data_IF_191289793166
#
_entry.id   IF_191289793166
#
_cell.length_a   1.000
_cell.length_b   1.000
_cell.length_c   1.000
_cell.angle_alpha   90.00
_cell.angle_beta   90.00
_cell.angle_gamma   90.00
#
_symmetry.space_group_name_H-M   'P 1'
#
loop_
_entity.id
_entity.type
_entity.pdbx_description
1 polymer ?
#
# COMPACT_ATOMS: atom_id res chain seq x y z
N UNK A 1 -12.91 -39.31 -5.52
CA UNK A 1 -11.40 -39.08 -6.46
C UNK A 1 -11.20 -37.73 -6.84
N UNK A 2 -12.62 -37.67 -7.88
CA UNK A 2 -13.04 -36.40 -8.75
C UNK A 2 -12.94 -35.07 -8.51
N UNK A 3 -13.58 -35.05 -6.93
CA UNK A 3 -13.66 -33.66 -6.41
C UNK A 3 -12.32 -33.04 -5.99
N UNK A 4 -11.41 -33.55 -5.48
CA UNK A 4 -9.50 -33.38 -5.27
C UNK A 4 -9.10 -32.63 -6.78
N UNK A 5 -9.80 -33.64 -7.65
CA UNK A 5 -8.39 -33.26 -8.98
C UNK A 5 -9.41 -31.87 -9.82
N UNK A 6 -10.35 -31.93 -9.93
CA UNK A 6 -11.82 -30.59 -10.10
C UNK A 6 -10.66 -29.73 -8.86
N UNK A 7 -10.60 -29.32 -7.69
CA UNK A 7 -10.19 -28.48 -7.02
C UNK A 7 -8.77 -28.03 -7.35
N UNK A 8 -7.69 -28.98 -7.51
CA UNK A 8 -6.31 -28.81 -8.07
C UNK A 8 -6.20 -28.42 -9.39
N UNK A 9 -7.25 -28.55 -10.39
CA UNK A 9 -6.49 -28.18 -11.14
C UNK A 9 -7.70 -26.91 -11.41
N UNK A 10 -8.78 -26.34 -10.58
CA UNK A 10 -9.05 -24.86 -10.16
C UNK A 10 -8.48 -24.23 -9.81
N UNK A 11 -7.80 -24.40 -8.68
CA UNK A 11 -6.64 -23.78 -8.37
C UNK A 11 -5.50 -23.26 -8.87
N UNK A 12 -4.89 -24.32 -9.82
CA UNK A 12 -3.57 -24.40 -10.64
C UNK A 12 -4.35 -23.27 -12.02
N UNK A 13 -5.71 -23.25 -12.64
CA UNK A 13 -5.89 -22.44 -13.64
C UNK A 13 -6.27 -21.07 -12.75
N UNK A 14 -6.35 -20.85 -11.82
CA UNK A 14 -6.44 -19.47 -10.87
C UNK A 14 -5.29 -19.22 -10.95
N UNK A 15 -4.16 -20.00 -10.06
CA UNK A 15 -2.32 -19.34 -9.93
C UNK A 15 -2.27 -18.89 -11.30
N UNK A 16 -2.29 -19.81 -12.38
CA UNK A 16 -1.64 -19.24 -13.96
C UNK A 16 -2.35 -18.06 -14.21
N UNK A 17 -3.84 -17.85 -14.11
CA UNK A 17 -4.38 -16.66 -14.64
C UNK A 17 -4.00 -15.26 -13.39
N UNK A 18 -3.42 -15.58 -12.38
CA UNK A 18 -3.01 -14.73 -11.71
C UNK A 18 -2.03 -14.17 -12.03
N UNK A 19 -0.57 -15.26 -12.22
CA UNK A 19 0.49 -15.11 -12.41
C UNK A 19 0.79 -14.01 -13.87
N UNK A 20 0.18 -14.58 -15.19
CA UNK A 20 -0.20 -13.87 -16.20
C UNK A 20 -0.71 -12.41 -15.63
N UNK A 21 -1.19 -11.76 -14.78
CA UNK A 21 -1.53 -10.64 -14.75
C UNK A 21 -0.61 -9.68 -14.08
N UNK A 22 0.31 -10.73 -13.13
CA UNK A 22 1.04 -10.16 -11.81
C UNK A 22 2.71 -9.58 -12.25
N UNK A 23 3.00 -10.73 -13.57
CA UNK A 23 4.30 -10.56 -13.67
C UNK A 23 4.56 -9.37 -14.84
N UNK A 24 3.42 -9.26 -16.02
CA UNK A 24 3.45 -8.05 -16.67
C UNK A 24 3.59 -6.76 -16.05
N UNK A 25 2.50 -6.28 -14.96
CA UNK A 25 2.81 -5.60 -13.23
C UNK A 25 3.81 -5.20 -13.13
N UNK A 26 4.18 -6.08 -12.74
CA UNK A 26 5.49 -5.85 -12.06
C UNK A 26 6.60 -5.32 -12.65
N UNK A 27 6.62 -5.66 -14.02
CA UNK A 27 7.76 -5.02 -14.97
C UNK A 27 7.07 -3.73 -15.25
N UNK A 28 6.06 -3.36 -15.00
CA UNK A 28 5.44 -2.14 -15.53
C UNK A 28 5.93 -1.48 -14.51
N UNK A 29 5.48 -1.57 -13.14
CA UNK A 29 5.84 -0.73 -12.03
C UNK A 29 7.19 -0.60 -12.49
N UNK A 30 8.26 -1.32 -12.25
CA UNK A 30 9.74 -1.71 -12.40
C UNK A 30 10.25 -0.55 -13.29
N UNK A 31 9.35 -0.52 -14.67
CA UNK A 31 9.54 0.51 -15.77
C UNK A 31 9.40 1.92 -15.08
N UNK A 32 8.40 1.71 -14.60
CA UNK A 32 8.16 3.46 -14.05
C UNK A 32 8.98 3.57 -12.81
N UNK A 33 9.82 3.08 -12.04
CA UNK A 33 10.57 3.46 -10.84
C UNK A 33 11.87 3.69 -11.80
N UNK A 34 12.37 3.25 -12.73
CA UNK A 34 13.30 2.84 -12.81
C UNK A 34 13.61 4.78 -14.10
N UNK A 35 12.37 5.12 -14.57
CA UNK A 35 12.29 6.31 -14.86
C UNK A 35 11.88 7.46 -14.18
N UNK A 36 12.05 7.25 -12.68
CA UNK A 36 11.55 8.27 -11.92
C UNK A 36 10.13 8.59 -11.55
N UNK A 37 9.10 7.56 -11.34
CA UNK A 37 7.70 7.93 -11.55
C UNK A 37 7.13 8.05 -9.88
N UNK A 38 8.17 7.18 -10.01
CA UNK A 38 7.96 6.82 -8.33
C UNK A 38 7.97 8.07 -7.21
N UNK A 39 9.35 8.87 -7.83
CA UNK A 39 9.58 9.57 -7.29
C UNK A 39 8.76 11.10 -7.34
N UNK A 40 8.25 10.81 -8.51
CA UNK A 40 7.08 12.28 -8.73
C UNK A 40 5.83 11.70 -7.61
N UNK A 41 5.40 10.76 -7.50
CA UNK A 41 4.81 10.34 -6.89
C UNK A 41 4.90 10.38 -5.30
N UNK A 42 5.52 9.99 -4.65
CA UNK A 42 6.71 10.35 -3.71
C UNK A 42 6.33 12.12 -3.44
N UNK A 43 6.74 12.98 -3.75
CA UNK A 43 7.00 14.47 -3.78
C UNK A 43 5.28 14.96 -3.76
N UNK A 44 4.43 14.14 -4.37
CA UNK A 44 2.82 14.37 -5.00
C UNK A 44 2.17 13.83 -3.05
N UNK A 45 2.92 12.90 -2.49
CA UNK A 45 2.13 12.20 -1.10
C UNK A 45 2.84 12.86 -0.36
N UNK A 46 3.96 13.47 -0.30
CA UNK A 46 4.91 14.50 0.87
C UNK A 46 3.34 15.31 1.76
N UNK A 47 3.03 15.85 1.57
CA UNK A 47 1.71 17.20 1.75
C UNK A 47 0.80 16.57 2.70
N UNK A 48 0.19 14.82 1.76
CA UNK A 48 -0.59 14.24 2.54
C UNK A 48 -0.40 12.84 3.49
N UNK A 49 1.01 12.98 3.50
CA UNK A 49 2.03 12.21 4.79
C UNK A 49 1.57 13.44 6.21
N UNK A 50 2.20 14.87 5.83
CA UNK A 50 1.56 15.92 6.60
C UNK A 50 0.37 15.89 7.48
N UNK A 51 -0.81 15.58 6.19
CA UNK A 51 -2.22 15.97 6.91
C UNK A 51 -2.41 14.52 7.66
N UNK A 52 -1.70 13.32 7.40
CA UNK A 52 -2.26 12.02 8.06
C UNK A 52 -1.19 11.93 10.10
N UNK A 53 -0.10 13.06 9.58
CA UNK A 53 0.46 13.43 11.22
C UNK A 53 1.88 12.54 10.87
N UNK A 54 2.30 12.23 9.60
CA UNK A 54 3.24 11.00 9.51
C UNK A 54 4.36 12.33 9.08
N UNK A 55 5.79 11.84 9.36
CA UNK A 55 6.84 12.13 8.74
C UNK A 55 6.82 11.99 7.29
N UNK A 56 7.54 13.01 6.31
CA UNK A 56 8.13 13.49 4.88
C UNK A 56 8.16 12.19 4.59
N UNK A 57 9.42 11.58 4.86
CA UNK A 57 10.22 10.33 4.89
C UNK A 57 9.16 9.36 4.42
N UNK A 58 8.49 8.92 4.97
CA UNK A 58 7.63 8.02 5.20
C UNK A 58 6.53 7.90 3.66
N UNK A 59 6.14 8.94 2.94
CA UNK A 59 5.93 8.82 1.31
C UNK A 59 6.60 7.84 1.06
N UNK A 60 7.61 7.82 0.61
CA UNK A 60 8.68 6.67 0.02
C UNK A 60 7.97 5.25 0.25
N UNK A 61 8.15 4.87 1.98
CA UNK A 61 7.40 3.98 2.04
C UNK A 61 5.96 3.37 1.77
N UNK A 62 5.12 4.54 1.71
CA UNK A 62 3.33 4.07 1.13
C UNK A 62 3.33 4.08 -0.37
N UNK A 63 4.09 5.33 -1.06
CA UNK A 63 4.18 5.25 -2.42
C UNK A 63 4.70 3.96 -2.86
N UNK A 64 5.90 3.37 -2.30
CA UNK A 64 6.28 1.61 -2.66
C UNK A 64 5.67 0.88 -2.34
N UNK A 65 4.47 0.76 -1.22
CA UNK A 65 3.70 -0.26 -1.06
C UNK A 65 2.51 -0.01 -1.84
N UNK A 66 1.93 1.13 -2.22
CA UNK A 66 0.87 1.38 -2.76
C UNK A 66 1.10 0.62 -4.56
N UNK A 67 2.20 0.77 -4.96
CA UNK A 67 2.75 0.38 -6.69
C UNK A 67 2.95 -1.34 -6.50
N UNK A 68 3.73 -1.46 -5.48
CA UNK A 68 4.74 -2.98 -5.47
C UNK A 68 3.63 -3.60 -4.73
N UNK A 69 4.31 -3.87 -3.39
CA UNK A 69 3.62 -4.94 -2.32
C UNK A 69 4.16 -3.98 -0.74
N UNK A 70 3.21 -4.54 0.16
CA UNK A 70 3.62 -4.03 1.89
C UNK A 70 4.64 -4.73 1.97
N UNK A 71 5.32 -5.37 1.21
CA UNK A 71 6.59 -6.30 1.91
C UNK A 71 7.95 -5.29 1.63
N UNK A 72 7.57 -4.53 0.14
CA UNK A 72 8.65 -3.49 -0.55
C UNK A 72 8.45 -2.58 0.06
N UNK A 73 7.34 -1.67 0.76
CA UNK A 73 7.55 -0.98 1.66
C UNK A 73 7.99 -1.17 3.31
N UNK A 74 8.00 -2.13 3.41
CA UNK A 74 8.36 -2.68 4.96
C UNK A 74 9.96 -2.60 4.50
N UNK A 75 10.94 -3.40 3.41
CA UNK A 75 11.95 -3.02 3.07
C UNK A 75 12.29 -1.53 2.92
N UNK A 76 11.87 -0.60 2.25
CA UNK A 76 12.22 0.32 2.32
C UNK A 76 12.16 1.45 3.55
N UNK A 77 10.98 0.80 4.28
CA UNK A 77 10.50 1.46 5.82
C UNK A 77 12.20 1.10 6.66
N UNK A 78 12.86 -0.59 6.74
CA UNK A 78 13.57 -0.53 7.27
C UNK A 78 15.24 -0.05 6.96
N UNK A 79 15.07 0.40 5.70
CA UNK A 79 16.29 1.26 5.08
C UNK A 79 16.38 3.13 5.74
N UNK A 80 15.24 3.30 6.07
CA UNK A 80 15.21 4.82 7.04
C UNK A 80 15.85 4.31 8.02
N UNK A 81 16.34 5.98 8.23
CA UNK A 81 17.28 6.28 9.17
C UNK A 81 16.77 5.95 10.34
N UNK A 82 17.68 5.35 11.38
CA UNK A 82 17.32 4.95 12.90
C UNK A 82 17.04 5.77 13.83
N UNK A 83 17.42 6.71 13.80
CA UNK A 83 16.75 8.17 14.72
C UNK A 83 15.95 8.65 14.22
N UNK A 84 15.19 8.31 13.30
CA UNK A 84 14.03 9.20 12.97
C UNK A 84 12.59 8.61 14.03
N UNK A 85 12.23 9.90 14.81
CA UNK A 85 11.35 9.58 15.74
C UNK A 85 10.19 9.32 15.09
N UNK A 86 10.07 7.97 15.10
CA UNK A 86 8.53 7.21 14.98
C UNK A 86 7.71 6.63 16.07
N UNK A 87 6.39 6.97 16.02
CA UNK A 87 5.51 6.69 17.19
C UNK A 87 4.57 5.45 17.02
N UNK A 88 4.08 4.46 18.01
CA UNK A 88 3.21 3.77 17.34
C UNK A 88 2.24 4.29 16.97
N UNK A 89 1.96 5.35 17.36
CA UNK A 89 0.47 5.94 16.82
C UNK A 89 0.64 6.29 15.29
N UNK A 90 1.74 6.27 14.89
CA UNK A 90 2.34 6.73 13.31
C UNK A 90 2.44 5.00 13.05
N UNK A 91 2.89 4.23 13.72
CA UNK A 91 2.73 3.15 12.67
C UNK A 91 1.67 2.73 12.37
N UNK A 92 0.32 2.95 13.41
CA UNK A 92 -0.71 2.39 13.38
C UNK A 92 -0.99 3.04 12.13
N UNK A 93 -1.00 3.98 12.21
CA UNK A 93 -2.23 5.22 11.01
C UNK A 93 -1.23 4.75 9.64
N UNK A 94 0.20 4.43 9.05
CA UNK A 94 0.57 3.99 8.28
C UNK A 94 0.20 2.43 8.29
N UNK A 95 0.05 1.56 9.10
CA UNK A 95 0.00 -0.29 8.41
C UNK A 95 -2.00 0.41 8.02
N UNK A 96 -2.62 1.19 8.41
CA UNK A 96 -3.81 1.03 8.36
C UNK A 96 -3.96 2.02 6.64
N UNK A 97 -2.72 2.64 6.36
CA UNK A 97 -3.04 3.60 5.39
C UNK A 97 -2.79 2.57 3.87
N UNK A 98 -1.33 1.09 4.63
CA UNK A 98 -1.13 0.18 3.46
C UNK A 98 -2.05 -0.57 3.21
N UNK A 99 -3.07 -0.96 4.11
CA UNK A 99 -3.89 -1.84 4.39
C UNK A 99 -4.92 -1.47 3.31
N UNK A 100 -5.59 -0.49 3.10
CA UNK A 100 -6.22 0.09 1.87
C UNK A 100 -5.87 0.48 0.74
N UNK A 101 -4.54 0.47 0.75
CA UNK A 101 -3.80 1.00 -0.93
C UNK A 101 -2.60 0.20 -1.75
N UNK A 102 -2.20 -1.00 -0.80
CA UNK A 102 -0.87 -1.56 -1.22
C UNK A 102 -1.44 -2.12 -2.55
N UNK A 103 -0.42 -2.61 -3.04
CA UNK A 103 -0.49 -3.30 -4.49
C UNK A 103 -1.75 -2.57 -5.43
N UNK A 104 -2.06 -1.36 -5.78
CA UNK A 104 -3.34 -0.85 -6.12
C UNK A 104 -3.30 -0.87 -7.72
N UNK A 105 -1.80 -1.22 -8.66
CA UNK A 105 -2.15 -1.93 -10.60
C UNK A 105 -2.43 -3.31 -10.18
N UNK A 106 -2.11 -3.85 -9.58
CA UNK A 106 -2.59 -5.01 -9.86
C UNK A 106 -3.71 -5.51 -9.02
N UNK A 107 -4.31 -5.00 -8.44
CA UNK A 107 -5.56 -5.25 -7.67
C UNK A 107 -6.76 -4.69 -8.71
N UNK A 108 -6.31 -3.45 -9.56
CA UNK A 108 -7.31 -3.06 -10.34
C UNK A 108 -7.42 -3.35 -11.49
N UNK A 109 -6.37 -4.28 -11.57
CA UNK A 109 -6.28 -5.18 -12.89
C UNK A 109 -7.21 -6.38 -12.77
N UNK A 110 -7.05 -7.13 -11.65
CA UNK A 110 -7.97 -8.05 -11.27
C UNK A 110 -9.27 -7.82 -11.04
N UNK A 111 -10.02 -6.68 -10.33
CA UNK A 111 -10.83 -6.02 -10.07
C UNK A 111 -11.85 -5.63 -11.80
N UNK A 112 -10.94 -5.18 -12.38
CA UNK A 112 -11.20 -5.24 -13.92
C UNK A 112 -11.65 -6.37 -14.62
N UNK A 113 -11.32 -7.27 -14.34
CA UNK A 113 -11.94 -8.75 -14.17
C UNK A 113 -12.96 -9.35 -14.12
N UNK A 114 -13.43 -8.82 -13.01
CA UNK A 114 -14.41 -9.35 -12.24
C UNK A 114 -15.54 -7.94 -12.47
N UNK A 115 -15.38 -6.94 -13.51
CA UNK A 115 -16.29 -6.43 -13.30
C UNK A 115 -16.61 -5.05 -12.97
N UNK A 116 -15.76 -4.49 -12.15
CA UNK A 116 -15.43 -3.53 -11.31
C UNK A 116 -14.97 -2.18 -12.13
N UNK A 117 -15.84 -0.78 -12.19
CA UNK A 117 -14.68 -0.01 -12.78
C UNK A 117 -13.67 0.58 -11.90
N UNK A 118 -12.40 0.55 -12.46
CA UNK A 118 -11.33 0.86 -12.07
C UNK A 118 -10.94 2.40 -11.38
N UNK A 119 -11.52 3.22 -11.64
CA UNK A 119 -11.61 4.66 -11.35
C UNK A 119 -12.61 4.72 -9.84
N UNK A 120 -13.54 3.82 -9.84
CA UNK A 120 -14.32 3.65 -8.55
C UNK A 120 -13.46 3.15 -7.66
N UNK A 121 -12.32 2.01 -7.80
CA UNK A 121 -11.69 1.25 -6.99
C UNK A 121 -10.94 2.11 -6.39
N UNK A 122 -9.89 2.85 -7.60
CA UNK A 122 -8.84 3.15 -7.23
C UNK A 122 -9.70 4.06 -5.77
N UNK A 123 -10.52 5.55 -5.92
CA UNK A 123 -10.90 6.41 -5.49
C UNK A 123 -11.40 5.78 -3.63
N UNK A 124 -12.64 4.96 -3.89
CA UNK A 124 -12.90 4.27 -2.69
C UNK A 124 -11.82 3.96 -2.11
N UNK A 125 -10.72 3.33 -2.31
CA UNK A 125 -9.76 2.46 -1.44
C UNK A 125 -9.01 3.71 -1.34
N UNK A 126 -8.48 4.60 -1.65
CA UNK A 126 -7.69 5.88 -1.54
C UNK A 126 -8.34 6.84 -0.58
N UNK A 127 -9.47 7.19 -0.92
CA UNK A 127 -10.72 7.64 0.05
C UNK A 127 -10.46 7.63 1.44
N UNK A 128 -11.57 5.95 1.32
CA UNK A 128 -11.50 5.60 2.64
C UNK A 128 -10.24 5.34 3.60
N UNK A 129 -8.97 4.91 2.77
CA UNK A 129 -7.63 4.37 3.74
C UNK A 129 -7.14 5.91 4.24
N UNK A 130 -7.12 7.43 3.49
CA UNK A 130 -7.15 8.57 3.66
C UNK A 130 -8.35 9.24 5.15
N UNK A 131 -8.98 8.79 4.78
CA UNK A 131 -9.87 9.50 5.66
C UNK A 131 -9.95 8.62 6.61
N UNK A 132 -10.04 7.32 7.14
CA UNK A 132 -10.00 6.52 7.97
C UNK A 132 -8.65 7.08 8.80
N UNK A 133 -7.27 6.95 8.23
CA UNK A 133 -6.11 7.39 8.67
C UNK A 133 -6.19 8.94 9.20
N UNK A 134 -6.97 9.89 8.61
CA UNK A 134 -7.20 10.69 9.35
C UNK A 134 -7.65 10.93 10.45
N UNK A 135 -8.94 9.80 10.62
CA UNK A 135 -9.40 10.16 12.12
C UNK A 135 -8.63 9.37 13.14
N UNK A 136 -8.58 8.40 12.56
CA UNK A 136 -7.24 7.50 13.39
C UNK A 136 -5.99 8.64 13.79
N UNK A 137 -5.69 9.28 13.12
CA UNK A 137 -4.78 10.12 13.83
C UNK A 137 -5.44 11.14 14.79
N UNK A 138 -6.26 11.66 14.46
CA UNK A 138 -7.24 12.55 15.36
C UNK A 138 -6.96 12.14 16.45
N UNK A 139 -7.67 11.05 16.57
CA UNK A 139 -8.02 10.19 17.91
C UNK A 139 -6.97 10.02 18.48
N UNK A 140 -5.88 9.85 18.39
CA UNK A 140 -4.41 9.40 18.78
C UNK A 140 -3.77 10.93 19.09
N UNK A 141 -4.35 11.98 18.86
CA UNK A 141 -3.88 13.44 19.26
C UNK A 141 -4.41 13.82 20.47
N UNK A 142 -5.86 13.54 20.02
CA UNK A 142 -6.91 13.76 21.31
C UNK A 142 -7.61 12.89 22.57
N UNK A 143 -6.41 11.95 22.41
CA UNK A 143 -6.49 11.15 23.55
C UNK A 143 -4.95 10.76 24.29
N UNK A 144 -4.12 11.26 23.43
CA UNK A 144 -2.34 10.90 23.68
C UNK A 144 -1.97 9.72 23.73
N UNK A 145 -2.76 8.99 23.21
CA UNK A 145 -2.90 7.14 23.21
C UNK A 145 -1.36 6.93 22.21
N UNK A 146 -0.75 5.75 22.65
CA UNK A 146 0.23 5.52 21.89
C UNK A 146 1.45 6.38 20.86
N UNK A 147 1.33 7.66 21.49
CA UNK A 147 2.53 8.71 21.41
C UNK A 147 3.77 8.38 21.71
N UNK A 148 4.06 7.06 22.26
CA UNK A 148 5.39 6.54 22.80
C UNK A 148 6.44 6.58 21.55
N UNK A 149 7.65 6.61 21.58
CA UNK A 149 8.72 6.79 20.54
C UNK A 149 8.83 5.08 20.66
N UNK A 150 8.95 4.45 18.94
CA UNK A 150 8.95 2.70 18.72
C UNK A 150 10.30 2.88 18.24
N UNK A 151 11.36 2.35 18.83
CA UNK A 151 12.87 2.52 18.44
C UNK A 151 13.21 1.64 17.65
N UNK A 152 13.26 1.87 16.30
CA UNK A 152 13.40 0.81 15.11
C UNK A 152 14.92 0.48 15.07
#
# INVERSE_FOLDING_TARGET
MNKIKELTKSSFEITYELFIVMIPTLIVVKILDEIGFVEILNKMFAPLMFLLGLPEAISLVFTTSMLTSPYAGLIVFSGLPADMPFTAAQASVLGLLILFTHSLPIEVIICRKAGVRARAMIFIRLGLGILSCYFLNLFFELTGYMLSLIHI
#
